data_IF_270640153588
#
_entry.id   IF_270640153588
#
_cell.length_a   1.000
_cell.length_b   1.000
_cell.length_c   1.000
_cell.angle_alpha   90.00
_cell.angle_beta   90.00
_cell.angle_gamma   90.00
#
_symmetry.space_group_name_H-M   'P 1'
#
loop_
_entity.id
_entity.type
_entity.pdbx_description
1 polymer ?
#
# COMPACT_ATOMS: atom_id res chain seq x y z
N UNK A 1 25.97 11.24 17.44
CA UNK A 1 24.55 11.92 17.26
C UNK A 1 23.93 11.16 16.40
N UNK A 2 22.30 10.36 16.84
CA UNK A 2 21.50 9.73 16.58
C UNK A 2 20.96 9.64 15.25
N UNK A 3 21.42 8.99 14.27
CA UNK A 3 20.64 9.35 13.18
C UNK A 3 19.33 9.63 12.50
N UNK A 4 18.77 10.61 11.73
CA UNK A 4 17.25 10.89 11.98
C UNK A 4 16.84 9.88 11.08
N UNK A 5 16.28 8.86 11.15
CA UNK A 5 15.20 7.97 10.00
C UNK A 5 14.35 9.38 9.57
N UNK A 6 14.17 9.34 8.20
CA UNK A 6 13.41 10.10 7.52
C UNK A 6 12.64 8.64 7.19
N UNK A 7 11.25 8.60 7.44
CA UNK A 7 10.19 7.61 7.32
C UNK A 7 9.43 8.09 5.95
N UNK A 8 9.77 8.11 4.58
CA UNK A 8 9.23 8.28 3.60
C UNK A 8 8.37 6.95 3.12
N UNK A 9 6.70 7.02 3.31
CA UNK A 9 6.47 5.99 2.67
C UNK A 9 5.83 5.59 1.41
N UNK A 10 6.03 5.08 0.76
CA UNK A 10 5.01 4.37 -0.54
C UNK A 10 3.95 4.12 -0.30
N UNK A 11 3.00 4.91 -1.07
CA UNK A 11 1.87 3.94 -1.08
C UNK A 11 1.95 2.87 -2.40
N UNK A 12 2.25 1.83 -2.99
CA UNK A 12 2.01 1.44 -3.87
C UNK A 12 -0.24 1.74 -3.97
N UNK A 13 -0.11 2.96 -4.88
CA UNK A 13 -1.67 3.12 -5.00
C UNK A 13 -2.25 2.25 -5.23
N UNK A 14 -3.71 1.46 -4.58
CA UNK A 14 -4.73 1.36 -4.89
C UNK A 14 -4.28 0.44 -6.63
N UNK A 15 -3.86 -0.41 -6.36
CA UNK A 15 -3.65 -1.28 -7.67
C UNK A 15 -5.19 -2.55 -7.93
N UNK A 16 -5.99 -1.29 -9.05
CA UNK A 16 -6.87 -1.84 -9.53
C UNK A 16 -7.12 -3.33 -9.83
N UNK A 17 -6.97 -4.38 -9.22
CA UNK A 17 -7.70 -5.56 -9.98
C UNK A 17 -8.93 -5.54 -11.09
N UNK A 18 -8.71 -6.20 -12.97
CA UNK A 18 -9.64 -6.56 -13.44
C UNK A 18 -10.90 -7.19 -12.48
N UNK A 19 -10.64 -8.65 -11.87
CA UNK A 19 -11.98 -9.55 -11.02
C UNK A 19 -11.54 -8.84 -9.37
N UNK A 20 -12.82 -8.92 -8.76
CA UNK A 20 -13.44 -9.21 -7.30
C UNK A 20 -12.97 -8.30 -6.28
N UNK A 21 -11.13 -8.19 -6.44
CA UNK A 21 -10.72 -7.54 -5.05
C UNK A 21 -10.64 -6.09 -5.94
N UNK A 22 -11.15 -5.12 -5.60
CA UNK A 22 -11.33 -3.67 -6.62
C UNK A 22 -10.02 -2.90 -6.39
N UNK A 23 -9.02 -3.02 -5.17
CA UNK A 23 -8.21 -2.29 -4.69
C UNK A 23 -6.77 -3.64 -3.83
N UNK A 24 -5.57 -3.53 -4.45
CA UNK A 24 -4.30 -3.85 -3.73
C UNK A 24 -3.71 -2.93 -3.09
N UNK A 25 -3.24 -1.89 -1.82
CA UNK A 25 -2.50 -1.03 -1.93
C UNK A 25 -1.54 -1.36 -0.58
N UNK A 26 -0.63 -1.63 -0.72
CA UNK A 26 0.61 -2.61 0.50
C UNK A 26 1.37 -1.02 0.53
N UNK A 27 0.90 -0.47 1.54
CA UNK A 27 1.93 0.94 1.97
C UNK A 27 2.72 0.36 2.89
N UNK A 28 4.68 1.10 2.16
CA UNK A 28 5.96 0.89 2.91
C UNK A 28 6.05 2.18 3.55
N UNK A 29 7.07 2.19 4.50
CA UNK A 29 8.40 3.40 4.90
C UNK A 29 9.75 3.28 4.24
N UNK A 30 9.82 4.11 3.54
CA UNK A 30 11.36 4.18 3.46
C UNK A 30 12.60 4.87 4.38
N UNK A 31 13.19 4.29 4.48
CA UNK A 31 14.32 5.23 5.13
C UNK A 31 15.43 5.73 4.64
N UNK A 32 15.94 6.58 4.87
CA UNK A 32 16.60 7.59 4.03
C UNK A 32 18.42 6.85 4.59
N UNK A 33 18.52 5.74 4.16
CA UNK A 33 19.59 5.13 4.95
C UNK A 33 21.32 5.34 4.09
N UNK A 34 22.08 5.72 4.49
CA UNK A 34 23.62 5.90 3.68
C UNK A 34 24.12 4.44 4.78
N UNK A 35 23.63 3.56 5.34
CA UNK A 35 23.99 2.42 5.84
C UNK A 35 25.26 1.65 4.84
N UNK A 36 26.01 1.98 4.43
CA UNK A 36 27.26 0.97 4.54
C UNK A 36 27.59 0.63 5.70
N UNK A 37 26.98 -0.77 5.96
CA UNK A 37 27.21 -1.09 6.73
C UNK A 37 28.20 -2.33 6.32
N UNK A 38 29.33 -2.74 7.12
CA UNK A 38 30.25 -3.71 7.03
C UNK A 38 30.13 -5.19 7.04
N UNK A 39 28.44 -5.04 7.08
CA UNK A 39 27.59 -6.26 7.44
C UNK A 39 27.23 -7.05 5.70
N UNK A 40 27.47 -8.26 5.85
CA UNK A 40 27.52 -8.22 4.06
C UNK A 40 25.61 -7.99 3.75
N UNK A 41 24.73 -8.09 2.53
CA UNK A 41 23.58 -8.03 2.46
C UNK A 41 22.90 -8.91 3.01
N UNK A 42 23.20 -10.14 3.23
CA UNK A 42 21.78 -11.24 4.18
C UNK A 42 22.38 -11.07 5.74
N UNK A 43 21.50 -10.08 6.21
CA UNK A 43 21.72 -10.17 7.54
C UNK A 43 20.29 -10.10 8.67
N UNK A 44 20.41 -10.11 9.60
CA UNK A 44 18.77 -9.49 10.10
C UNK A 44 19.18 -8.59 11.13
N UNK A 45 18.62 -7.22 10.64
CA UNK A 45 18.51 -5.88 11.41
C UNK A 45 18.25 -5.91 12.69
N UNK A 46 19.38 -5.06 13.22
CA UNK A 46 19.20 -5.35 15.27
C UNK A 46 18.11 -4.44 14.72
N UNK A 47 17.54 -3.38 14.22
CA UNK A 47 16.95 -1.92 14.68
C UNK A 47 16.72 -0.95 13.30
N UNK A 48 15.45 -0.47 13.32
CA UNK A 48 15.12 0.22 12.12
C UNK A 48 16.34 0.93 11.43
N UNK A 49 16.92 1.52 12.23
CA UNK A 49 17.79 2.42 11.63
C UNK A 49 19.13 2.13 10.82
N UNK A 50 18.94 0.22 10.72
CA UNK A 50 20.01 -0.31 9.62
C UNK A 50 18.95 -0.78 8.28
N UNK A 51 18.00 -0.25 8.19
CA UNK A 51 16.90 -0.90 6.83
C UNK A 51 16.61 0.18 6.25
N UNK A 52 17.08 0.05 4.94
CA UNK A 52 16.63 0.63 3.68
C UNK A 52 15.19 1.10 3.31
N UNK A 53 14.73 -0.09 4.00
CA UNK A 53 13.24 0.28 3.81
C UNK A 53 12.01 -0.95 5.24
N UNK A 54 11.09 -0.20 5.28
CA UNK A 54 10.50 -0.76 6.54
C UNK A 54 9.45 -1.52 6.02
N UNK A 55 8.75 -3.03 6.71
CA UNK A 55 7.78 -3.78 6.34
C UNK A 55 6.85 -3.09 5.98
N UNK A 56 5.99 -3.36 5.01
CA UNK A 56 4.36 -3.19 4.84
C UNK A 56 3.77 -3.04 5.71
N UNK A 57 2.77 -1.79 5.95
CA UNK A 57 2.04 -1.72 7.15
C UNK A 57 0.55 -1.73 6.84
N UNK A 58 0.12 -2.13 5.86
CA UNK A 58 -1.26 -1.99 5.24
C UNK A 58 -1.40 -3.30 3.59
N UNK A 59 -2.71 -3.53 3.92
CA UNK A 59 -2.65 -4.35 2.60
C UNK A 59 -3.25 -3.86 2.13
N UNK A 60 -4.43 -3.08 1.86
CA UNK A 60 -5.41 -2.82 0.76
C UNK A 60 -5.80 -1.10 1.54
N UNK A 61 -6.03 -1.36 2.54
CA UNK A 61 -6.02 0.43 3.38
C UNK A 61 -4.81 1.36 2.98
N UNK A 62 -5.37 2.36 2.71
CA UNK A 62 -4.41 3.37 1.78
C UNK A 62 -3.84 4.23 3.23
N UNK A 63 -2.68 4.46 2.90
CA UNK A 63 -1.84 5.19 4.48
C UNK A 63 -1.85 6.76 4.11
N UNK A 64 -2.26 7.41 5.49
CA UNK A 64 -1.83 8.96 5.54
C UNK A 64 -0.33 9.35 5.80
N UNK A 65 0.33 8.52 5.32
CA UNK A 65 1.98 8.64 5.23
C UNK A 65 2.19 8.88 3.24
N UNK A 66 3.06 10.04 2.79
CA UNK A 66 3.22 10.48 1.73
C UNK A 66 4.37 10.51 1.54
N UNK A 67 4.59 9.90 0.33
CA UNK A 67 6.32 10.21 -0.07
C UNK A 67 6.89 11.98 -0.65
N UNK A 68 7.53 12.20 -0.83
CA UNK A 68 8.65 13.49 -1.42
C UNK A 68 9.48 13.52 -2.20
N UNK A 69 9.68 14.71 -2.83
CA UNK A 69 10.31 14.63 -4.00
C UNK A 69 11.98 13.76 -4.02
N UNK A 70 11.92 13.25 -4.95
CA UNK A 70 13.56 12.65 -4.88
C UNK A 70 12.83 11.36 -4.75
N UNK A 71 11.89 10.76 -4.41
CA UNK A 71 11.28 8.83 -4.23
C UNK A 71 10.65 8.38 -5.74
N UNK A 72 11.40 7.47 -5.99
CA UNK A 72 10.56 6.67 -6.75
C UNK A 72 10.11 5.40 -6.30
N UNK A 73 9.25 4.70 -7.03
CA UNK A 73 8.52 3.41 -6.31
C UNK A 73 7.47 2.36 -7.53
N UNK A 74 7.93 1.64 -7.55
CA UNK A 74 7.42 0.42 -8.44
C UNK A 74 6.80 -0.97 -7.38
N UNK A 75 6.05 -1.61 -8.22
CA UNK A 75 6.08 -3.20 -7.76
C UNK A 75 4.48 -4.01 -8.31
N UNK A 76 4.54 -5.35 -8.18
CA UNK A 76 3.69 -5.99 -8.55
C UNK A 76 3.46 -6.57 -7.70
N UNK A 77 1.75 -6.73 -7.53
CA UNK A 77 0.71 -7.74 -6.76
C UNK A 77 -0.13 -8.38 -7.17
N UNK A 78 -0.24 -9.42 -7.10
CA UNK A 78 -1.30 -10.39 -7.16
C UNK A 78 -1.80 -11.19 -6.11
N UNK A 79 -3.69 -11.03 -6.46
CA UNK A 79 -4.56 -12.12 -5.45
C UNK A 79 -4.50 -13.59 -6.39
N UNK A 80 -4.98 -14.39 -5.68
CA UNK A 80 -5.61 -15.54 -6.22
C UNK A 80 -6.83 -16.05 -5.17
N UNK A 81 -7.81 -16.41 -5.92
CA UNK A 81 -9.16 -17.07 -5.45
C UNK A 81 -9.53 -18.75 -6.27
N UNK A 82 -10.42 -19.16 -5.40
CA UNK A 82 -11.10 -19.96 -6.09
C UNK A 82 -12.26 -20.01 -7.17
N UNK A 83 -12.63 -18.82 -7.46
CA UNK A 83 -13.64 -18.57 -8.38
C UNK A 83 -12.81 -17.86 -9.23
N UNK A 84 -12.64 -16.36 -8.67
CA UNK A 84 -11.97 -15.40 -10.10
C UNK A 84 -10.43 -16.02 -10.75
N UNK A 85 -9.67 -16.64 -10.34
CA UNK A 85 -8.80 -17.13 -10.14
C UNK A 85 -7.12 -16.59 -10.07
N UNK A 86 -6.15 -16.69 -10.73
CA UNK A 86 -5.49 -15.34 -10.30
C UNK A 86 -5.02 -14.46 -11.55
N UNK A 87 -5.09 -12.92 -10.16
CA UNK A 87 -4.97 -11.52 -11.43
C UNK A 87 -3.81 -10.82 -10.81
N UNK A 88 -3.71 -9.87 -11.30
CA UNK A 88 -2.18 -9.26 -11.51
C UNK A 88 -2.71 -8.13 -11.21
N UNK A 89 -1.50 -6.99 -10.55
CA UNK A 89 -1.49 -5.63 -11.19
C UNK A 89 -0.01 -5.18 -11.09
N UNK A 90 0.62 -3.89 -11.78
CA UNK A 90 1.98 -3.91 -11.37
C UNK A 90 1.50 -1.86 -11.48
N UNK A 91 2.57 -1.19 -10.81
CA UNK A 91 2.66 0.09 -10.44
C UNK A 91 3.61 0.49 -10.81
N UNK A 92 3.88 1.99 -10.71
CA UNK A 92 5.29 2.61 -10.77
C UNK A 92 4.91 4.21 -10.61
N UNK A 93 5.59 4.81 -9.56
CA UNK A 93 5.26 6.16 -8.94
C UNK A 93 6.53 7.22 -8.92
N UNK A 94 6.24 8.69 -8.52
CA UNK A 94 7.60 8.84 -7.79
C UNK A 94 6.49 9.75 -6.94
N UNK A 95 7.51 10.59 -5.88
CA UNK A 95 6.80 11.39 -4.98
C UNK A 95 7.17 13.25 -5.38
N UNK A 96 6.32 13.59 -4.71
CA UNK A 96 6.87 15.59 -5.12
C UNK A 96 6.54 16.20 -3.91
N UNK A 97 6.83 17.09 -3.57
CA UNK A 97 6.83 18.19 -2.43
C UNK A 97 7.88 17.70 -1.45
N UNK A 98 7.91 18.26 0.01
CA UNK A 98 8.13 17.83 0.98
C UNK A 98 7.41 17.87 2.27
N UNK A 99 7.04 15.84 2.26
CA UNK A 99 5.97 16.26 3.14
C UNK A 99 6.15 16.33 4.72
N UNK A 100 7.35 16.68 5.09
CA UNK A 100 7.59 17.08 6.49
C UNK A 100 7.67 18.44 6.70
N UNK A 101 7.77 19.37 5.93
CA UNK A 101 8.20 20.77 5.77
C UNK A 101 6.73 21.96 5.71
N UNK A 102 6.49 21.40 4.58
CA UNK A 102 4.94 21.69 3.72
C UNK A 102 4.00 20.72 3.46
N UNK A 103 4.29 19.83 2.36
CA UNK A 103 2.94 19.20 1.88
C UNK A 103 3.61 18.24 0.63
N UNK A 104 3.92 16.80 0.76
CA UNK A 104 4.11 16.16 -0.20
C UNK A 104 2.71 14.89 -1.12
N UNK A 105 3.16 14.25 -1.98
CA UNK A 105 2.67 13.45 -2.26
C UNK A 105 2.89 12.50 -3.60
N UNK A 106 2.22 11.61 -3.62
CA UNK A 106 2.76 10.57 -4.96
C UNK A 106 1.84 10.74 -6.25
N UNK A 107 2.37 11.02 -7.35
CA UNK A 107 1.84 10.48 -8.61
C UNK A 107 2.68 9.06 -9.21
N UNK A 108 1.13 8.22 -9.41
CA UNK A 108 1.57 6.82 -9.93
C UNK A 108 0.93 6.10 -10.55
N UNK A 109 1.36 5.46 -11.68
CA UNK A 109 0.49 4.60 -13.06
C UNK A 109 0.65 3.46 -12.59
N UNK A 110 -0.70 2.98 -12.49
CA UNK A 110 -1.02 1.19 -12.15
C UNK A 110 -1.60 0.75 -13.33
N UNK A 111 -1.42 -0.61 -13.59
CA UNK A 111 -1.66 -1.83 -14.59
C UNK A 111 -2.64 -2.78 -14.25
N UNK A 112 -3.53 -2.75 -14.34
CA UNK A 112 -4.33 -3.50 -13.99
C UNK A 112 -4.81 -5.09 -15.00
N UNK A 113 -4.65 -6.15 -14.50
CA UNK A 113 -4.53 -7.19 -15.11
C UNK A 113 -3.12 -7.25 -16.18
N UNK A 114 -2.09 -8.35 -14.90
CA UNK A 114 -0.72 -8.65 -16.02
C UNK A 114 -1.07 -10.12 -15.99
N UNK A 115 -1.96 -10.55 -16.10
CA UNK A 115 -1.88 -11.98 -16.02
C UNK A 115 -2.22 -12.11 -17.88
N UNK A 116 -1.38 -13.39 -18.36
CA UNK A 116 -0.85 -13.34 -19.67
C UNK A 116 -1.79 -14.05 -20.25
N UNK A 117 -2.23 -15.21 -19.53
CA UNK A 117 -3.35 -16.49 -19.89
C UNK A 117 -4.53 -15.70 -20.19
N UNK A 118 -5.32 -14.63 -19.84
CA UNK A 118 -6.58 -14.26 -20.26
C UNK A 118 -6.17 -13.58 -21.58
N UNK A 119 -5.03 -13.23 -21.74
CA UNK A 119 -5.90 -11.73 -23.21
C UNK A 119 -6.01 -10.40 -22.71
N UNK A 120 -5.77 -10.02 -21.33
CA UNK A 120 -6.15 -8.85 -21.17
C UNK A 120 -4.77 -7.86 -20.23
N UNK A 121 -3.91 -8.49 -20.42
CA UNK A 121 -2.43 -7.92 -19.43
C UNK A 121 -2.79 -6.68 -20.26
N UNK A 122 -2.27 -5.52 -19.29
CA UNK A 122 -2.04 -4.33 -19.38
C UNK A 122 -3.08 -3.32 -20.17
N UNK A 123 -4.33 -3.88 -20.30
CA UNK A 123 -5.62 -3.29 -21.13
C UNK A 123 -5.69 -2.52 -20.32
N UNK A 124 -5.89 -2.32 -18.83
CA UNK A 124 -6.04 -0.96 -18.40
C UNK A 124 -5.10 -0.04 -17.29
N UNK A 125 -5.01 0.99 -17.47
CA UNK A 125 -4.18 2.20 -17.41
C UNK A 125 -4.56 3.07 -16.40
N UNK A 126 -4.25 3.32 -14.98
CA UNK A 126 -5.23 4.31 -13.92
C UNK A 126 -3.96 5.25 -13.46
N UNK A 127 -4.37 6.35 -13.41
CA UNK A 127 -3.59 7.50 -12.76
C UNK A 127 -4.39 7.30 -11.56
N UNK A 128 -3.10 7.52 -10.55
CA UNK A 128 -3.38 7.79 -8.66
C UNK A 128 -2.37 8.60 -8.47
N UNK A 129 -3.07 9.81 -7.67
CA UNK A 129 -2.74 10.94 -6.99
C UNK A 129 -3.04 11.22 -5.34
N UNK A 130 -1.74 11.53 -4.66
CA UNK A 130 -2.20 11.72 -2.91
C UNK A 130 -1.45 12.75 -2.95
N UNK A 131 -1.92 13.47 -1.69
CA UNK A 131 -1.31 14.50 -1.15
C UNK A 131 -1.13 14.50 0.17
N UNK A 132 -0.26 14.56 1.18
CA UNK A 132 -0.56 15.05 2.30
C UNK A 132 0.62 15.25 3.24
N UNK A 133 0.78 15.86 4.43
CA UNK A 133 1.81 16.05 5.44
C UNK A 133 2.03 14.67 6.77
N UNK A 134 3.12 14.71 7.30
CA UNK A 134 3.46 14.11 8.14
C UNK A 134 4.03 14.94 9.12
N UNK A 135 3.42 14.79 10.05
CA UNK A 135 4.10 15.80 11.62
C UNK A 135 4.78 14.92 11.78
N UNK A 136 6.28 14.76 11.78
CA UNK A 136 7.33 13.76 12.40
C UNK A 136 7.42 13.96 14.11
N UNK A 137 7.04 15.58 14.20
CA UNK A 137 7.16 15.19 16.00
C UNK A 137 6.51 15.23 16.43
N UNK A 138 5.10 14.55 16.22
CA UNK A 138 4.00 13.91 17.12
C UNK A 138 3.66 12.55 16.23
N UNK A 139 4.67 11.71 15.38
CA UNK A 139 4.97 10.56 14.38
C UNK A 139 3.60 10.15 13.84
N UNK A 140 2.57 11.07 13.37
CA UNK A 140 1.88 11.07 12.58
C UNK A 140 1.62 11.81 11.05
N UNK A 141 0.80 10.90 10.10
CA UNK A 141 0.66 11.91 9.08
C UNK A 141 -1.04 11.65 8.70
N UNK A 142 -1.27 12.77 7.76
CA UNK A 142 -2.72 12.53 7.30
C UNK A 142 -2.40 12.66 5.61
N UNK A 143 -3.24 12.28 4.92
CA UNK A 143 -3.27 12.21 3.57
C UNK A 143 -4.98 11.76 2.86
N UNK A 144 -5.24 12.85 1.58
CA UNK A 144 -5.84 12.70 0.58
C UNK A 144 -5.50 12.36 -0.94
N UNK A 145 -6.77 11.43 -1.28
CA UNK A 145 -6.06 10.92 -2.45
C UNK A 145 -6.95 10.00 -3.38
N UNK A 146 -6.73 10.30 -4.55
CA UNK A 146 -7.64 9.83 -5.57
C UNK A 146 -6.91 8.72 -6.49
N UNK A 147 -7.61 7.30 -6.36
CA UNK A 147 -7.27 6.23 -7.08
C UNK A 147 -8.06 5.96 -7.98
N UNK A 148 -7.12 5.09 -9.07
CA UNK A 148 -8.06 4.73 -10.24
C UNK A 148 -8.70 5.62 -11.22
N UNK A 149 -8.23 6.49 -11.40
CA UNK A 149 -8.72 7.38 -12.68
C UNK A 149 -8.19 6.77 -13.98
N UNK A 150 -9.26 6.71 -14.51
CA UNK A 150 -8.89 5.93 -16.14
C UNK A 150 -8.23 6.54 -16.63
N UNK A 151 -7.20 6.06 -17.11
CA UNK A 151 -6.43 6.92 -18.53
C UNK A 151 -6.29 5.94 -20.19
N UNK A 152 -6.57 4.49 -19.74
CA UNK A 152 -7.12 3.84 -20.68
C UNK A 152 -7.41 2.50 -20.74
N UNK A 153 -8.74 1.91 -21.46
CA UNK A 153 -9.24 0.99 -21.32
C UNK A 153 -9.45 0.05 -22.89
N UNK A 154 -9.17 -1.05 -23.06
CA UNK A 154 -9.54 -1.43 -24.27
C UNK A 154 -10.86 -2.01 -24.47
N UNK A 155 -11.98 -1.80 -23.62
CA UNK A 155 -13.52 -2.04 -23.83
C UNK A 155 -13.98 -0.49 -23.68
N UNK A 156 -15.04 -0.12 -24.75
CA UNK A 156 -15.64 0.94 -24.82
C UNK A 156 -17.05 1.49 -23.43
N UNK A 157 -17.02 0.05 -22.79
CA UNK A 157 -18.44 -0.12 -21.81
C UNK A 157 -17.88 0.39 -20.24
N UNK A 158 -16.83 0.35 -19.73
CA UNK A 158 -16.00 0.27 -18.15
C UNK A 158 -15.76 1.37 -18.01
N UNK A 159 -16.16 3.01 -18.20
CA UNK A 159 -15.65 3.67 -17.22
C UNK A 159 -15.66 3.87 -15.77
N UNK A 160 -14.69 3.45 -15.12
CA UNK A 160 -14.33 2.74 -13.34
C UNK A 160 -14.49 4.35 -13.23
N UNK A 161 -15.38 4.83 -12.39
CA UNK A 161 -14.99 6.19 -11.98
C UNK A 161 -13.82 6.29 -10.91
N UNK A 162 -13.53 7.03 -10.20
CA UNK A 162 -12.13 7.21 -9.61
C UNK A 162 -12.66 7.14 -8.48
N UNK A 163 -12.06 6.27 -7.46
CA UNK A 163 -12.29 6.31 -6.00
C UNK A 163 -11.35 7.37 -5.12
N UNK A 164 -12.01 8.13 -4.12
CA UNK A 164 -10.89 9.11 -3.60
C UNK A 164 -10.77 8.57 -1.86
N UNK A 165 -10.18 8.96 -0.90
CA UNK A 165 -9.57 8.92 0.42
C UNK A 165 -9.16 9.89 1.12
N UNK A 166 -9.82 9.56 2.20
CA UNK A 166 -8.80 10.74 3.76
C UNK A 166 -8.16 9.25 4.26
N UNK A 167 -7.06 9.29 4.99
CA UNK A 167 -6.10 8.66 5.80
C UNK A 167 -5.37 9.54 6.68
N UNK A 168 -5.36 8.76 7.82
CA UNK A 168 -4.51 9.41 9.03
C UNK A 168 -4.21 7.70 9.45
N UNK A 169 -2.35 8.16 9.51
CA UNK A 169 -1.70 6.94 9.84
C UNK A 169 -0.86 7.43 11.07
N UNK A 170 -0.71 6.70 12.05
CA UNK A 170 -0.21 6.82 13.58
C UNK A 170 1.00 6.18 13.48
N UNK A 171 2.24 6.02 14.25
CA UNK A 171 3.45 5.45 13.90
C UNK A 171 3.96 5.69 15.99
N UNK A 172 3.26 4.55 16.55
CA UNK A 172 3.31 4.58 17.93
C UNK A 172 4.43 3.63 18.40
N UNK A 173 5.26 4.19 18.65
CA UNK A 173 6.85 3.62 18.79
C UNK A 173 6.59 2.91 20.61
N UNK A 174 7.35 1.81 20.83
CA UNK A 174 6.64 1.08 21.90
C UNK A 174 8.23 0.19 22.15
N UNK A 175 7.96 -0.13 23.50
CA UNK A 175 9.42 -1.08 24.01
C UNK A 175 9.41 -2.28 23.93
N UNK A 176 8.30 -3.04 22.93
CA UNK A 176 7.79 -4.32 23.05
C UNK A 176 8.04 -4.19 21.29
N UNK A 177 7.01 -3.74 20.51
CA UNK A 177 6.92 -3.94 19.26
C UNK A 177 6.67 -2.82 18.81
N UNK A 178 6.88 -1.62 17.75
CA UNK A 178 6.08 -0.79 17.26
C UNK A 178 5.09 -0.94 16.27
N UNK A 179 4.07 0.16 16.54
CA UNK A 179 2.69 -0.27 15.87
C UNK A 179 2.55 1.06 15.14
N UNK A 180 2.04 0.32 13.76
CA UNK A 180 1.16 1.96 12.77
C UNK A 180 -0.11 0.94 12.61
N UNK A 181 -0.93 2.33 13.20
CA UNK A 181 -2.29 2.26 12.96
C UNK A 181 -2.49 3.61 11.64
N UNK A 182 -3.76 2.62 11.13
CA UNK A 182 -4.23 3.90 9.72
C UNK A 182 -5.61 3.55 9.93
N UNK A 183 -6.25 4.67 9.67
CA UNK A 183 -7.70 4.80 9.72
C UNK A 183 -8.21 6.01 8.83
N UNK A 184 -9.39 5.89 8.25
CA UNK A 184 -9.75 6.93 7.19
C UNK A 184 -11.20 6.59 6.59
N UNK A 185 -11.47 7.17 5.81
CA UNK A 185 -12.33 7.21 5.01
C UNK A 185 -12.58 7.03 3.45
N UNK A 186 -13.57 6.46 2.32
CA UNK A 186 -13.57 6.66 0.93
C UNK A 186 -14.68 6.07 0.39
N UNK A 187 -14.73 6.30 -0.90
CA UNK A 187 -15.56 6.34 -1.27
C UNK A 187 -15.61 4.50 -2.60
N UNK A 188 -16.58 4.28 -3.42
CA UNK A 188 -16.16 3.42 -5.15
C UNK A 188 -15.49 2.50 -4.33
N UNK A 189 -14.51 2.27 -4.43
CA UNK A 189 -13.22 1.25 -4.40
C UNK A 189 -13.03 0.69 -2.94
N UNK A 190 -13.82 1.67 -1.55
CA UNK A 190 -13.61 1.34 -0.65
C UNK A 190 -14.50 1.57 0.26
N UNK A 191 -15.64 1.00 -0.44
CA UNK A 191 -17.15 0.70 -0.11
C UNK A 191 -17.26 -0.90 0.00
N UNK A 192 -17.90 -1.28 1.19
CA UNK A 192 -18.21 -2.69 1.38
C UNK A 192 -18.60 -3.81 0.19
N UNK A 193 -18.19 -4.49 -0.14
CA UNK A 193 -18.44 -5.04 -1.22
C UNK A 193 -19.25 -5.43 -1.34
N UNK A 194 -20.14 -6.28 -0.28
CA UNK A 194 -21.85 -6.31 -0.14
C UNK A 194 -22.21 -5.15 -0.38
N UNK A 195 -22.02 -3.97 -0.50
CA UNK A 195 -23.00 -2.73 -0.53
C UNK A 195 -23.92 -2.63 -1.84
N UNK A 196 -25.05 -3.39 -2.00
CA UNK A 196 -25.61 -2.65 -3.53
C UNK A 196 -26.41 -1.42 -3.82
N UNK A 197 -26.05 -0.89 -4.91
CA UNK A 197 -26.27 0.30 -5.31
C UNK A 197 -25.34 1.49 -5.33
N UNK A 198 -25.41 2.57 -5.86
CA UNK A 198 -24.51 3.40 -6.37
C UNK A 198 -23.24 3.70 -4.89
N UNK A 199 -22.34 3.19 -5.43
CA UNK A 199 -21.18 3.27 -4.15
C UNK A 199 -20.31 4.98 -4.23
N UNK A 200 -20.74 5.59 -5.35
CA UNK A 200 -20.09 7.01 -5.58
C UNK A 200 -20.06 7.87 -4.38
N UNK A 201 -21.73 8.35 -4.11
CA UNK A 201 -22.03 8.93 -3.23
C UNK A 201 -21.90 8.79 -1.93
N UNK A 202 -21.34 7.67 -1.57
CA UNK A 202 -21.14 6.90 0.22
C UNK A 202 -19.99 7.33 0.49
N UNK A 203 -19.84 7.02 1.81
CA UNK A 203 -18.41 7.40 2.27
C UNK A 203 -18.34 6.14 3.40
N UNK A 204 -17.41 5.16 3.58
CA UNK A 204 -17.18 3.87 4.03
C UNK A 204 -15.92 4.16 4.82
N UNK A 205 -15.83 3.53 6.18
CA UNK A 205 -14.52 3.43 6.50
C UNK A 205 -13.66 1.86 6.56
N UNK A 206 -12.60 2.25 6.56
CA UNK A 206 -11.44 1.45 6.98
C UNK A 206 -10.33 1.86 7.99
N UNK A 207 -9.91 0.69 8.46
CA UNK A 207 -8.73 0.96 10.00
C UNK A 207 -7.44 -0.24 9.22
N UNK A 208 -6.46 -0.30 9.50
CA UNK A 208 -5.40 -0.81 9.12
C UNK A 208 -4.86 -0.32 10.76
N UNK A 209 -3.80 -2.00 10.86
CA UNK A 209 -2.85 -2.24 11.85
C UNK A 209 -1.52 -2.96 11.65
N UNK A 210 -0.27 -2.39 12.10
CA UNK A 210 0.47 -3.68 11.76
C UNK A 210 1.41 -3.32 12.76
N UNK A 211 2.15 -4.26 13.52
CA UNK A 211 3.00 -4.80 14.54
C UNK A 211 4.19 -5.27 13.84
N UNK A 212 5.50 -4.82 14.79
CA UNK A 212 6.65 -4.93 13.64
C UNK A 212 7.52 -6.20 14.90
N UNK A 213 7.28 -7.22 14.73
CA UNK A 213 7.98 -7.87 15.49
C UNK A 213 9.58 -8.38 15.25
N UNK A 214 9.74 -7.81 13.95
CA UNK A 214 11.27 -7.87 14.14
C UNK A 214 11.30 -6.32 13.12
N UNK A 215 12.32 -5.53 13.20
CA UNK A 215 12.75 -4.81 12.10
C UNK A 215 12.36 -5.07 10.56
N UNK A 216 13.04 -5.98 10.50
CA UNK A 216 12.33 -6.66 8.82
C UNK A 216 11.20 -7.45 8.81
N UNK A 217 10.22 -7.93 9.40
CA UNK A 217 9.18 -8.16 9.84
C UNK A 217 8.40 -7.47 10.25
N UNK A 218 6.70 -7.32 9.57
CA UNK A 218 5.47 -6.80 10.42
C UNK A 218 4.14 -7.61 10.30
N UNK A 219 3.35 -7.71 11.36
CA UNK A 219 2.11 -8.51 11.18
C UNK A 219 1.28 -7.34 10.63
N UNK A 220 0.26 -7.70 10.05
CA UNK A 220 -0.86 -6.87 9.52
C UNK A 220 -1.99 -7.32 9.70
N UNK A 221 -3.25 -6.66 10.17
CA UNK A 221 -4.55 -6.54 9.97
C UNK A 221 -5.04 -5.79 9.70
N UNK A 222 -5.87 -5.62 8.19
CA UNK A 222 -6.59 -4.70 7.70
C UNK A 222 -8.07 -5.21 7.22
N UNK A 223 -9.04 -3.80 7.89
CA UNK A 223 -10.02 -3.83 7.54
C UNK A 223 -10.59 -2.78 6.67
N UNK A 224 -10.54 -3.03 4.86
CA UNK A 224 -11.15 -2.06 3.79
C UNK A 224 -12.08 -2.98 3.41
N UNK A 225 -12.94 -2.07 2.91
CA UNK A 225 -14.08 -2.34 1.58
C UNK A 225 -15.23 -3.29 2.49
N UNK A 226 -15.02 -3.80 3.42
CA UNK A 226 -15.95 -4.66 4.61
C UNK A 226 -15.49 -5.37 4.39
N UNK A 227 -14.25 -6.24 4.43
CA UNK A 227 -13.38 -7.19 3.95
C UNK A 227 -12.15 -7.17 4.86
N UNK A 228 -12.36 -8.13 6.18
CA UNK A 228 -10.91 -8.26 7.09
C UNK A 228 -10.12 -9.53 6.40
N UNK A 229 -9.01 -8.61 6.34
CA UNK A 229 -7.86 -9.19 5.63
C UNK A 229 -6.43 -9.49 6.86
N UNK A 230 -5.62 -10.53 7.10
CA UNK A 230 -4.76 -10.83 7.90
C UNK A 230 -2.92 -10.45 6.75
N UNK A 231 -1.91 -10.54 7.45
CA UNK A 231 -0.81 -10.67 6.57
C UNK A 231 0.33 -10.12 6.72
N UNK A 232 1.71 -10.12 6.08
CA UNK A 232 2.84 -10.32 6.62
C UNK A 232 3.41 -8.76 5.61
N UNK A 233 4.53 -8.23 6.40
CA UNK A 233 5.18 -7.52 5.65
C UNK A 233 6.45 -8.15 5.77
N UNK A 234 7.66 -8.23 4.52
CA UNK A 234 8.96 -8.68 4.74
C UNK A 234 10.06 -7.43 4.28
N UNK A 235 10.92 -7.39 4.79
CA UNK A 235 11.96 -6.73 3.78
C UNK A 235 13.55 -7.49 4.18
N UNK A 236 13.57 -8.55 3.04
CA UNK A 236 14.22 -9.63 2.78
C UNK A 236 16.13 -9.14 2.67
N UNK A 237 15.96 -8.12 2.94
CA UNK A 237 17.73 -7.59 2.73
C UNK A 237 17.58 -6.20 3.43
N UNK A 238 17.96 -5.87 4.37
CA UNK A 238 17.93 -4.77 5.20
C UNK A 238 18.68 -3.66 4.38
N UNK A 239 19.64 -3.74 3.36
CA UNK A 239 20.27 -3.20 2.46
C UNK A 239 19.74 -2.72 1.39
N UNK A 240 18.76 -3.37 0.78
CA UNK A 240 17.91 -3.01 -0.53
C UNK A 240 16.51 -2.43 0.21
N UNK A 241 16.33 -1.81 -0.48
CA UNK A 241 14.62 -1.17 -0.31
C UNK A 241 13.50 -2.46 -1.38
N UNK A 242 13.95 -3.22 -1.44
CA UNK A 242 12.34 -4.41 -1.42
C UNK A 242 11.65 -4.50 -0.28
N UNK A 243 10.39 -4.62 -0.84
CA UNK A 243 9.34 -5.25 0.16
C UNK A 243 8.84 -6.40 0.07
N UNK A 244 8.37 -7.50 0.67
CA UNK A 244 7.64 -8.76 0.28
C UNK A 244 6.16 -8.09 1.07
N UNK A 245 5.11 -8.28 0.52
CA UNK A 245 4.04 -8.41 1.52
C UNK A 245 3.00 -9.92 0.82
N UNK A 246 2.76 -10.54 2.00
CA UNK A 246 1.64 -11.72 1.35
C UNK A 246 1.01 -11.81 2.64
N UNK A 247 -0.15 -11.70 2.14
CA UNK A 247 -1.75 -12.06 3.05
C UNK A 247 -2.92 -13.19 2.98
N UNK A 248 -3.57 -13.60 3.69
CA UNK A 248 -4.72 -13.83 3.66
C UNK A 248 -5.84 -12.94 3.63
N UNK A 249 -6.58 -13.05 2.28
CA UNK A 249 -7.88 -11.67 2.22
C UNK A 249 -9.29 -12.20 2.11
N UNK A 250 -10.07 -11.54 2.90
CA UNK A 250 -11.50 -12.00 3.35
C UNK A 250 -11.50 -13.37 4.65
N UNK A 251 -10.57 -13.08 5.35
CA UNK A 251 -10.95 -14.27 6.36
C UNK A 251 -11.84 -14.28 7.18
N UNK A 252 -12.65 -13.21 7.22
CA UNK A 252 -14.06 -13.71 7.80
C UNK A 252 -15.06 -13.35 6.97
N UNK A 253 -15.02 -14.25 5.49
CA UNK A 253 -15.89 -14.15 4.24
C UNK A 253 -17.21 -13.46 4.51
N UNK A 254 -16.80 -11.96 4.08
CA UNK A 254 -17.34 -10.30 4.19
C UNK A 254 -17.53 -10.27 3.01
N UNK A 255 -16.51 -11.02 2.17
CA UNK A 255 -16.79 -10.32 0.77
C UNK A 255 -17.93 -11.34 0.14
N UNK A 256 -18.51 -10.56 -1.11
CA UNK A 256 -19.09 -11.29 -2.40
C UNK A 256 -18.69 -12.94 -2.61
N UNK A 257 -17.53 -13.45 -2.58
CA UNK A 257 -17.37 -14.87 -2.84
C UNK A 257 -17.38 -15.53 -1.56
N UNK A 258 -17.48 -15.40 -0.14
CA UNK A 258 -17.51 -15.97 0.85
C UNK A 258 -16.60 -16.92 0.99
N UNK A 259 -15.51 -16.53 0.53
CA UNK A 259 -14.35 -17.47 0.52
C UNK A 259 -13.14 -16.58 0.75
N UNK A 260 -11.88 -17.36 1.58
CA UNK A 260 -10.72 -16.82 1.31
C UNK A 260 -9.98 -16.68 0.23
N UNK A 261 -9.43 -15.79 -0.02
CA UNK A 261 -8.32 -15.57 -1.20
C UNK A 261 -6.94 -14.99 -0.40
N UNK A 262 -6.22 -15.19 -1.55
CA UNK A 262 -4.54 -14.84 -1.28
C UNK A 262 -4.25 -13.79 -1.55
N UNK A 263 -3.43 -12.61 -1.15
CA UNK A 263 -3.08 -11.39 -1.47
C UNK A 263 -1.10 -11.78 -1.51
N UNK A 264 -0.67 -11.26 -2.53
CA UNK A 264 0.45 -10.71 -2.36
C UNK A 264 1.17 -9.75 -3.07
N UNK A 265 2.53 -9.39 -2.74
CA UNK A 265 3.19 -8.22 -3.54
C UNK A 265 4.53 -8.37 -3.41
N UNK A 266 5.71 -7.74 -4.25
CA UNK A 266 6.89 -7.17 -4.34
C UNK A 266 6.83 -6.08 -4.93
N UNK A 267 7.13 -4.95 -3.87
CA UNK A 267 7.47 -3.56 -4.48
C UNK A 267 9.11 -3.55 -3.86
N UNK A 268 9.66 -2.08 -4.87
CA UNK A 268 10.61 -1.46 -4.27
C UNK A 268 10.85 0.10 -4.50
N UNK A 269 11.32 0.67 -3.37
CA UNK A 269 11.39 2.19 -3.66
C UNK A 269 13.01 2.68 -3.52
N UNK A 270 13.14 3.75 -4.42
CA UNK A 270 14.75 4.72 -4.04
C UNK A 270 14.43 6.03 -3.85
N UNK A 271 15.47 6.97 -2.85
CA UNK A 271 15.58 7.51 -2.63
C UNK A 271 16.49 8.09 -3.25
N UNK A 272 16.52 9.71 -4.13
CA UNK A 272 17.47 10.41 -4.73
C UNK A 272 18.23 11.26 -4.28
#
# INVERSE_FOLDING_TARGET
MKAKVLLGSVILSSLAFANGMENAASSVAISSNQARTDKGIFYIAKDFSEMAALPGFTLSAPAGLVPGAGVMFGGVSGTYNSVEHADGAMGFGFGYGNPYETVGGAISLSLGSINPDDGGAFNRGNLNVSVGHTFKEYGFGVAVGMSGATLWHDNDHDDVDPSFYGSVTKLLPNDIAPIALTAGLGNNAYADTNSSGDKKDKVYGFVSGAVYILPQVSLIADYTSGVTSLGVGVVPFPSLPITLTAGAYDIAKQGTEDKVSFIGGLSAAYVF
#
